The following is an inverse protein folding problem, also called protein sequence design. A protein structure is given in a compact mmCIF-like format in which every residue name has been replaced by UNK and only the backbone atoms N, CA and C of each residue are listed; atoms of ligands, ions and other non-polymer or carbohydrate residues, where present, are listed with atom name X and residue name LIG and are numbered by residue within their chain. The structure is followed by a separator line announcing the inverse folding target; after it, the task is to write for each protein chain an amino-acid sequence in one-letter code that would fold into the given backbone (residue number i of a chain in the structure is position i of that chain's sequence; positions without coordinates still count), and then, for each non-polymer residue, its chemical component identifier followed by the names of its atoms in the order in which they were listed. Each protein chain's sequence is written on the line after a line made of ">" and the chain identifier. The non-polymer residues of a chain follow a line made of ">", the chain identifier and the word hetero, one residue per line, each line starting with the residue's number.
data_IF_831012995640
#
_entry.id   IF_831012995640
#
_cell.length_a   1.000
_cell.length_b   1.000
_cell.length_c   1.000
_cell.angle_alpha   90.00
_cell.angle_beta   90.00
_cell.angle_gamma   90.00
#
_symmetry.space_group_name_H-M   'P 1'
#
loop_
_entity.id
_entity.type
_entity.pdbx_description
1 polymer ?
#
# COMPACT_ATOMS: atom_id res chain seq x y z
N UNK A 1 -10.28 -10.47 37.32
CA UNK A 1 -10.28 -11.71 36.28
C UNK A 1 -9.66 -10.74 35.00
N UNK A 2 -8.07 -11.06 34.56
CA UNK A 2 -7.65 -10.35 33.43
C UNK A 2 -8.62 -11.30 32.47
N UNK A 3 -9.37 -10.30 31.90
CA UNK A 3 -10.31 -10.37 30.38
C UNK A 3 -9.41 -11.16 29.58
N UNK A 4 -7.94 -10.96 29.09
CA UNK A 4 -6.80 -11.16 27.96
C UNK A 4 -5.78 -11.96 28.97
N UNK A 5 -5.74 -13.26 29.00
CA UNK A 5 -5.32 -14.33 29.45
C UNK A 5 -3.93 -14.67 28.73
N UNK A 6 -4.39 -14.49 27.09
CA UNK A 6 -2.83 -14.97 26.14
C UNK A 6 -2.99 -14.01 25.36
N UNK A 7 -2.08 -14.10 24.16
CA UNK A 7 -1.70 -12.91 23.70
C UNK A 7 -2.69 -13.71 22.01
N UNK A 8 -3.16 -14.61 22.11
CA UNK A 8 -3.24 -15.45 20.93
C UNK A 8 -4.30 -14.76 20.19
N UNK A 9 -5.25 -13.58 20.41
CA UNK A 9 -6.38 -12.63 19.76
C UNK A 9 -5.78 -11.38 19.29
N UNK A 10 -3.90 -11.43 19.62
CA UNK A 10 -3.57 -10.10 18.89
C UNK A 10 -2.79 -10.48 17.28
N UNK A 11 -4.04 -10.18 16.67
CA UNK A 11 -2.97 -10.06 15.04
C UNK A 11 -2.36 -9.19 14.46
N UNK A 12 -1.22 -9.27 14.00
CA UNK A 12 -0.14 -8.34 13.99
C UNK A 12 -1.02 -7.62 12.63
N UNK A 13 -0.89 -7.02 12.38
CA UNK A 13 -1.00 -5.53 11.23
C UNK A 13 0.33 -5.42 10.67
N UNK A 14 0.97 -5.60 10.05
CA UNK A 14 2.12 -5.27 9.12
C UNK A 14 2.14 -4.02 8.19
N UNK A 15 2.87 -3.15 8.60
CA UNK A 15 2.96 -1.75 7.60
C UNK A 15 4.49 -1.66 7.33
N UNK A 16 4.42 -2.05 5.51
CA UNK A 16 5.83 -2.02 4.86
C UNK A 16 6.53 -0.51 5.36
N UNK A 17 7.56 -0.15 4.69
CA UNK A 17 8.62 0.61 4.80
C UNK A 17 7.69 1.88 3.95
N UNK A 18 7.66 3.14 4.24
CA UNK A 18 7.01 4.25 3.04
C UNK A 18 6.25 4.11 3.20
N UNK A 19 4.85 3.15 3.32
CA UNK A 19 3.69 3.10 3.28
C UNK A 19 3.06 4.05 4.01
N UNK A 20 1.75 4.84 3.56
CA UNK A 20 1.35 6.09 3.64
C UNK A 20 0.29 6.01 4.26
N UNK A 21 -0.53 5.96 5.52
CA UNK A 21 -1.63 5.68 6.40
C UNK A 21 -2.30 7.26 6.35
N UNK A 22 -3.48 7.23 5.52
CA UNK A 22 -4.44 8.46 5.13
C UNK A 22 -4.52 9.11 6.39
N UNK A 23 -5.34 10.23 6.53
CA UNK A 23 -5.94 10.40 7.78
C UNK A 23 -7.21 9.77 8.10
N UNK A 24 -7.34 9.24 9.28
CA UNK A 24 -8.93 8.40 9.46
C UNK A 24 -8.43 7.20 8.80
N UNK A 25 -8.01 6.57 8.03
CA UNK A 25 -7.62 4.90 8.23
C UNK A 25 -8.37 3.90 9.01
N UNK A 26 -9.04 3.09 8.81
CA UNK A 26 -9.13 1.93 9.86
C UNK A 26 -8.76 0.92 8.55
N UNK A 27 -7.87 0.34 9.56
CA UNK A 27 -6.98 -0.96 9.08
C UNK A 27 -7.53 -2.16 9.98
N UNK A 28 -8.19 -3.31 8.89
CA UNK A 28 -8.75 -4.70 10.05
C UNK A 28 -6.87 -5.44 10.67
N UNK A 29 -7.23 -5.71 11.79
CA UNK A 29 -6.36 -6.84 12.46
C UNK A 29 -6.31 -8.24 11.63
N UNK A 30 -4.38 -8.22 11.49
CA UNK A 30 -3.96 -9.56 10.22
C UNK A 30 -4.20 -9.40 8.99
N UNK A 31 -3.90 -7.57 8.67
CA UNK A 31 -3.74 -7.16 7.11
C UNK A 31 -2.42 -6.43 7.06
N UNK A 32 -2.01 -6.70 5.90
CA UNK A 32 -0.59 -6.54 5.46
C UNK A 32 -1.08 -5.10 5.30
N UNK A 33 -0.32 -4.06 5.06
CA UNK A 33 0.15 -3.09 4.12
C UNK A 33 1.83 -3.05 3.54
N UNK A 34 1.20 -3.59 2.03
CA UNK A 34 2.43 -3.23 1.05
C UNK A 34 3.62 -2.46 1.66
N UNK A 35 4.97 -2.27 1.09
CA UNK A 35 6.18 -1.07 0.74
C UNK A 35 5.46 0.14 0.06
N UNK A 36 5.30 1.15 0.43
CA UNK A 36 5.49 2.26 -0.45
C UNK A 36 3.82 2.38 -1.37
N UNK A 37 2.54 1.22 -0.13
CA UNK A 37 1.68 1.55 -0.12
C UNK A 37 0.80 3.18 -0.22
N UNK A 38 -0.36 3.42 -0.33
CA UNK A 38 -1.02 4.68 -0.10
C UNK A 38 -2.30 4.22 0.45
N UNK A 39 -2.97 4.51 1.41
CA UNK A 39 -3.98 4.35 2.11
C UNK A 39 -4.50 5.56 1.75
N UNK A 40 -5.99 6.00 1.16
CA UNK A 40 -6.43 7.15 1.46
C UNK A 40 -7.18 7.38 2.34
N UNK A 41 -7.29 8.79 3.03
CA UNK A 41 -8.09 8.98 3.93
C UNK A 41 -9.67 8.34 3.69
N UNK A 42 -9.59 8.40 5.18
CA UNK A 42 -11.34 7.53 5.60
C UNK A 42 -11.29 6.19 5.21
N UNK A 43 -10.37 5.22 4.57
CA UNK A 43 -10.53 4.35 3.80
C UNK A 43 -10.49 3.19 4.66
N UNK A 44 -11.28 1.97 4.52
CA UNK A 44 -11.65 0.78 5.73
C UNK A 44 -10.71 -0.38 4.92
N UNK A 45 -9.32 -0.68 5.29
CA UNK A 45 -8.90 -2.09 4.97
C UNK A 45 -9.10 -2.79 5.62
N UNK A 46 -8.97 -3.79 4.46
CA UNK A 46 -10.35 -5.29 4.82
C UNK A 46 -9.44 -6.48 4.35
N UNK A 47 -8.16 -6.09 3.65
CA UNK A 47 -7.57 -7.18 3.10
C UNK A 47 -6.22 -6.72 2.18
N UNK A 48 -5.22 -7.37 2.09
CA UNK A 48 -4.05 -7.17 2.40
C UNK A 48 -3.63 -6.19 1.30
N UNK A 49 -2.89 -4.59 1.03
CA UNK A 49 -2.56 -4.09 0.07
C UNK A 49 -1.34 -4.50 -0.35
N UNK A 50 -1.16 -4.34 -1.95
CA UNK A 50 -0.17 -4.87 -2.89
C UNK A 50 0.90 -3.68 -2.70
N UNK A 51 2.32 -3.82 -2.59
CA UNK A 51 3.17 -2.82 -2.76
C UNK A 51 3.22 -1.96 -3.77
N UNK A 52 3.35 -0.62 -3.56
CA UNK A 52 3.19 0.47 -4.44
C UNK A 52 1.57 0.95 -4.75
N UNK A 53 0.45 0.38 -4.18
CA UNK A 53 -0.82 0.10 -4.47
C UNK A 53 -1.75 1.38 -3.60
N UNK A 54 -2.68 2.27 -4.82
CA UNK A 54 -3.61 3.26 -3.94
C UNK A 54 -4.22 2.77 -3.61
N UNK A 55 -5.20 2.69 -2.47
CA UNK A 55 -6.72 1.94 -2.34
C UNK A 55 -7.44 3.24 -1.44
N UNK A 56 -8.73 3.14 -1.76
CA UNK A 56 -9.39 3.77 -1.41
C UNK A 56 -10.90 3.31 -0.89
N UNK A 57 -11.71 4.47 0.09
CA UNK A 57 -13.33 3.79 0.21
C UNK A 57 -13.34 3.16 1.07
N UNK A 58 -14.68 2.79 1.35
CA UNK A 58 -15.04 1.88 2.86
C UNK A 58 -15.82 1.20 1.70
N UNK A 59 -16.12 -0.35 1.99
CA UNK A 59 -14.64 -1.30 1.98
C UNK A 59 -13.28 -0.76 0.64
N UNK A 60 -12.15 -0.77 1.21
CA UNK A 60 -10.53 -0.09 0.19
C UNK A 60 -10.83 -0.81 -0.77
N UNK A 61 -10.40 -0.19 -1.76
CA UNK A 61 -10.18 -1.01 -3.48
C UNK A 61 -8.93 -0.05 -3.74
N UNK A 62 -8.27 -0.93 -4.53
CA UNK A 62 -7.28 -0.75 -5.59
C UNK A 62 -7.61 0.47 -7.01
N UNK A 63 -7.60 2.04 -6.85
CA UNK A 63 -7.67 3.12 -7.43
C UNK A 63 -6.81 3.17 -8.45
N UNK A 64 -5.00 2.56 -8.36
CA UNK A 64 -3.93 2.42 -9.27
C UNK A 64 -2.43 2.47 -8.10
N UNK A 65 -1.73 2.97 -8.70
CA UNK A 65 -0.14 3.14 -8.28
C UNK A 65 0.34 4.21 -8.16
N UNK A 66 0.85 4.43 -6.43
CA UNK A 66 1.94 5.44 -6.85
C UNK A 66 3.46 5.00 -6.56
N UNK A 67 4.60 6.04 -7.31
CA UNK A 67 5.57 5.83 -6.80
C UNK A 67 5.92 6.45 -5.06
N UNK A 68 7.16 5.66 -4.91
CA UNK A 68 8.14 6.20 -3.54
C UNK A 68 8.22 7.28 -3.12
N UNK A 69 7.83 8.65 -3.94
CA UNK A 69 7.73 10.01 -3.96
C UNK A 69 5.91 10.48 -3.88
N UNK A 70 5.24 9.61 -3.68
CA UNK A 70 3.72 9.84 -3.60
C UNK A 70 3.19 10.06 -4.38
N UNK A 71 3.72 10.20 -6.00
CA UNK A 71 2.94 10.72 -6.87
C UNK A 71 2.11 9.24 -7.76
N UNK A 72 0.96 9.94 -8.15
CA UNK A 72 0.11 8.76 -8.71
C UNK A 72 1.16 7.69 -10.35
N UNK A 73 1.18 6.94 -10.39
CA UNK A 73 2.01 6.71 -11.56
C UNK A 73 0.71 6.18 -12.81
N UNK A 74 1.49 6.65 -14.15
CA UNK A 74 0.16 6.53 -14.98
C UNK A 74 0.87 5.84 -16.14
N UNK A 75 0.26 4.21 -16.85
CA UNK A 75 0.95 3.53 -17.18
C UNK A 75 0.63 3.56 -18.50
N UNK A 76 1.76 3.20 -19.28
CA UNK A 76 1.42 3.27 -20.61
C UNK A 76 2.03 1.62 -20.91
N UNK A 77 0.83 0.76 -21.45
CA UNK A 77 1.24 -0.24 -21.80
C UNK A 77 1.55 -1.23 -20.39
N UNK A 78 2.83 -1.46 -20.18
CA UNK A 78 3.52 -1.96 -18.98
C UNK A 78 4.52 -1.47 -17.87
N UNK A 79 4.71 -0.23 -18.56
CA UNK A 79 5.56 0.39 -18.15
C UNK A 79 5.07 2.54 -17.56
N UNK A 80 5.85 2.91 -16.42
CA UNK A 80 5.30 3.96 -16.34
C UNK A 80 6.31 4.57 -15.51
N UNK A 81 6.77 5.90 -15.87
CA UNK A 81 7.91 7.08 -15.28
C UNK A 81 7.07 7.70 -14.07
N UNK A 82 7.49 8.11 -13.49
CA UNK A 82 7.25 8.88 -12.46
C UNK A 82 7.84 10.24 -13.26
N UNK A 83 6.90 11.29 -13.04
CA UNK A 83 6.78 13.03 -13.53
C UNK A 83 7.89 13.27 -12.36
N UNK A 84 7.70 12.79 -11.31
CA UNK A 84 8.16 13.95 -10.42
C UNK A 84 10.16 13.41 -10.22
N UNK A 85 10.42 12.18 -10.05
CA UNK A 85 11.87 11.36 -9.62
C UNK A 85 12.20 10.59 -10.61
N UNK A 86 11.68 10.61 -11.61
CA UNK A 86 11.91 9.95 -12.57
C UNK A 86 12.44 8.37 -13.02
N UNK A 87 11.82 7.82 -11.34
CA UNK A 87 11.41 6.25 -11.32
C UNK A 87 11.07 6.16 -12.41
N UNK A 88 11.03 4.39 -12.83
CA UNK A 88 10.92 3.82 -14.03
C UNK A 88 10.06 2.43 -12.93
N UNK A 89 8.66 2.12 -13.44
CA UNK A 89 8.20 1.03 -13.00
C UNK A 89 7.50 0.17 -14.37
N UNK A 90 7.39 -1.33 -13.55
CA UNK A 90 7.00 -2.32 -14.43
C UNK A 90 5.45 -2.71 -13.68
N UNK A 91 4.24 -3.20 -14.86
CA UNK A 91 3.55 -4.36 -14.14
C UNK A 91 3.57 -5.60 -14.80
N UNK A 92 3.54 -5.91 -13.65
CA UNK A 92 3.46 -7.95 -13.69
C UNK A 92 2.69 -8.56 -13.24
N UNK A 93 1.78 -9.43 -14.01
CA UNK A 93 1.10 -10.01 -13.43
C UNK A 93 -0.23 -9.19 -12.38
N UNK A 94 -0.70 -8.20 -12.65
CA UNK A 94 -1.04 -7.37 -11.67
C UNK A 94 -0.54 -6.73 -10.15
N UNK A 95 0.43 -6.54 -10.24
CA UNK A 95 1.42 -6.42 -9.14
C UNK A 95 2.76 -5.06 -9.75
N UNK A 96 2.90 -4.13 -9.87
CA UNK A 96 3.97 -2.99 -9.39
C UNK A 96 5.23 -3.32 -8.86
N UNK A 97 6.18 -3.08 -9.72
CA UNK A 97 7.92 -3.13 -9.12
C UNK A 97 8.71 -2.13 -10.25
N UNK A 98 9.50 -1.50 -9.32
CA UNK A 98 10.31 -0.31 -9.84
C UNK A 98 11.70 -1.05 -10.79
N UNK A 99 11.97 -0.99 -11.99
CA UNK A 99 12.82 -1.29 -12.72
C UNK A 99 14.11 -1.25 -12.53
N UNK A 100 13.98 -0.61 -11.18
CA UNK A 100 15.27 0.24 -10.55
C UNK A 100 15.51 -0.34 -9.90
N UNK A 101 16.75 -0.58 -8.33
CA UNK A 101 16.18 -0.53 -6.65
C UNK A 101 15.57 0.84 -6.20
N UNK A 102 15.03 0.79 -5.15
CA UNK A 102 14.66 1.77 -4.27
C UNK A 102 15.34 2.92 -4.16
N UNK A 103 15.41 4.31 -4.51
CA UNK A 103 16.75 4.98 -4.53
C UNK A 103 16.77 4.80 -2.52
N UNK A 104 17.74 4.74 -1.99
CA UNK A 104 17.66 4.97 -0.03
C UNK A 104 17.14 6.57 0.21
#
# INVERSE_FOLDING_TARGET
>A
RARYSNREWLLPTLVGRGASLGAGAVILAGVRVGEFAMVGAGAVVTRDVPTYALVVGNPARTVGWVCQCGQRLTFTEQVAACSSCGLRFVTQGGAVAPVEGPRP
#
